data_IF_746565462716
#
_entry.id   IF_746565462716
#
_cell.length_a   1.000
_cell.length_b   1.000
_cell.length_c   1.000
_cell.angle_alpha   90.00
_cell.angle_beta   90.00
_cell.angle_gamma   90.00
#
_symmetry.space_group_name_H-M   'P 1'
#
loop_
_entity.id
_entity.type
_entity.pdbx_description
1 polymer ?
#
# COMPACT_ATOMS: atom_id res chain seq x y z
N UNK A 1 -15.71 -10.83 6.51
CA UNK A 1 -16.08 -10.93 8.32
C UNK A 1 -16.21 -9.34 8.96
N UNK A 2 -17.34 -8.83 9.57
CA UNK A 2 -17.81 -7.48 9.72
C UNK A 2 -17.09 -7.37 11.08
N UNK A 3 -15.99 -6.65 11.38
CA UNK A 3 -15.03 -6.30 12.24
C UNK A 3 -15.16 -4.71 12.16
N UNK A 4 -16.20 -3.93 12.04
CA UNK A 4 -15.72 -1.91 12.01
C UNK A 4 -16.69 -1.36 12.39
N UNK A 5 -18.12 -2.03 12.45
CA UNK A 5 -19.38 -0.54 13.01
C UNK A 5 -19.27 -0.63 14.47
N UNK A 6 -18.93 -1.44 15.13
CA UNK A 6 -19.35 -1.32 16.81
C UNK A 6 -17.90 -0.83 17.59
N UNK A 7 -17.04 -0.05 16.70
CA UNK A 7 -15.66 0.53 17.97
C UNK A 7 -15.35 1.68 17.48
N UNK A 8 -16.26 2.14 16.55
CA UNK A 8 -16.12 3.65 15.96
C UNK A 8 -16.43 5.00 16.73
N UNK A 9 -16.71 4.55 17.99
CA UNK A 9 -17.21 5.52 19.36
C UNK A 9 -16.28 6.25 19.67
N UNK A 10 -14.64 6.13 19.63
CA UNK A 10 -14.03 7.12 20.33
C UNK A 10 -11.99 6.99 19.83
N UNK A 11 -12.02 5.78 18.39
CA UNK A 11 -10.75 5.97 18.02
C UNK A 11 -11.23 6.25 16.57
N UNK A 12 -9.90 7.44 16.14
CA UNK A 12 -9.61 7.60 14.43
C UNK A 12 -8.26 6.48 13.85
N UNK A 13 -8.49 5.91 12.86
CA UNK A 13 -8.02 5.47 12.23
C UNK A 13 -7.03 6.41 11.19
N UNK A 14 -5.65 6.42 11.33
CA UNK A 14 -4.94 7.21 10.62
C UNK A 14 -4.22 6.34 9.77
N UNK A 15 -4.33 6.27 8.27
CA UNK A 15 -3.17 6.23 7.37
C UNK A 15 -2.25 6.83 7.25
N UNK A 16 -1.16 6.37 6.90
CA UNK A 16 0.25 7.20 6.40
C UNK A 16 0.96 6.31 4.95
N UNK A 17 1.13 7.42 4.04
CA UNK A 17 1.66 7.18 2.84
C UNK A 17 3.03 7.62 2.69
N UNK A 18 3.83 7.26 2.71
CA UNK A 18 5.29 7.17 2.10
C UNK A 18 6.22 6.92 0.94
N UNK A 19 7.05 7.86 0.69
CA UNK A 19 8.26 7.65 -0.73
C UNK A 19 9.06 6.58 -0.30
N UNK A 20 8.62 4.85 -0.90
CA UNK A 20 10.27 4.37 -1.06
C UNK A 20 11.09 5.07 -1.70
N UNK A 21 12.38 5.18 -0.80
CA UNK A 21 13.56 5.54 -2.38
C UNK A 21 14.17 4.35 -2.53
N UNK A 22 14.29 3.08 -2.05
CA UNK A 22 15.35 1.76 -2.02
C UNK A 22 14.15 0.82 -1.74
N UNK A 23 14.87 -0.56 -1.97
CA UNK A 23 14.97 -1.59 -1.58
C UNK A 23 16.02 -2.50 -1.27
N UNK A 24 16.01 -2.72 -0.27
CA UNK A 24 16.90 -3.84 0.67
C UNK A 24 17.48 -4.95 -0.14
N UNK A 25 18.08 -6.04 -0.05
CA UNK A 25 18.05 -7.67 -0.49
C UNK A 25 16.88 -8.60 0.16
N UNK A 26 16.12 -9.04 -0.40
CA UNK A 26 15.26 -10.27 0.42
C UNK A 26 15.94 -10.82 1.31
N UNK A 27 15.15 -11.14 2.24
CA UNK A 27 15.52 -11.63 3.21
C UNK A 27 14.81 -12.91 4.06
N UNK A 28 14.77 -14.11 4.21
CA UNK A 28 13.95 -14.85 4.88
C UNK A 28 13.03 -13.90 5.84
N UNK A 29 11.48 -13.87 6.11
CA UNK A 29 10.48 -13.73 7.31
C UNK A 29 11.42 -14.20 8.43
N UNK A 30 11.42 -13.25 9.49
CA UNK A 30 12.44 -13.91 10.76
C UNK A 30 11.27 -15.10 11.90
N UNK A 31 10.29 -14.97 11.50
CA UNK A 31 9.01 -15.72 12.04
C UNK A 31 8.70 -16.74 11.55
N UNK A 32 8.62 -16.82 10.23
CA UNK A 32 8.60 -17.98 9.41
C UNK A 32 9.42 -18.44 8.73
N UNK A 33 10.47 -18.21 8.40
CA UNK A 33 11.81 -18.30 7.36
C UNK A 33 11.17 -18.33 5.61
N UNK A 34 10.16 -17.61 5.31
CA UNK A 34 9.55 -17.83 4.21
C UNK A 34 10.51 -16.65 3.71
N UNK A 35 10.93 -16.55 2.67
CA UNK A 35 11.04 -15.24 1.40
C UNK A 35 9.43 -14.93 0.92
N UNK A 36 9.21 -13.41 1.43
CA UNK A 36 7.78 -13.02 0.50
C UNK A 36 8.33 -12.72 -0.70
N UNK A 37 7.48 -12.98 -1.30
CA UNK A 37 7.66 -11.86 -2.54
C UNK A 37 7.33 -10.69 -2.54
N UNK A 38 7.76 -9.36 -3.37
CA UNK A 38 7.25 -8.20 -3.57
C UNK A 38 6.54 -7.56 -4.40
N UNK A 39 5.05 -7.14 -4.83
CA UNK A 39 4.16 -7.34 -5.94
C UNK A 39 4.24 -5.35 -5.49
N UNK A 40 4.63 -4.72 -7.08
CA UNK A 40 3.98 -3.19 -7.17
C UNK A 40 2.69 -2.71 -7.88
N UNK A 41 1.92 -2.57 -7.34
CA UNK A 41 0.70 -2.48 -7.49
C UNK A 41 0.26 -0.72 -7.52
N UNK A 42 -0.70 -0.38 -9.05
CA UNK A 42 -1.25 1.07 -8.65
C UNK A 42 -2.03 1.15 -6.49
N UNK A 43 -1.41 2.57 -6.34
CA UNK A 43 -2.22 3.02 -5.13
C UNK A 43 -3.28 2.48 -4.73
N UNK A 44 -3.98 2.78 -5.95
CA UNK A 44 -5.69 2.62 -5.85
C UNK A 44 -6.18 1.12 -5.71
N UNK A 45 -4.96 0.09 -5.99
CA UNK A 45 -5.84 -1.40 -5.85
C UNK A 45 -5.79 -1.52 -4.50
N UNK A 46 -4.84 -1.20 -3.69
CA UNK A 46 -4.29 -1.51 -2.31
C UNK A 46 -5.37 -1.76 -1.37
N UNK A 47 -6.38 -0.85 -1.30
CA UNK A 47 -7.72 -0.82 -0.65
C UNK A 47 -8.56 -2.23 -0.81
N UNK A 48 -8.40 -2.62 -2.37
CA UNK A 48 -9.18 -4.17 -2.10
C UNK A 48 -8.16 -5.18 -2.24
N UNK A 49 -7.15 -5.20 -2.19
CA UNK A 49 -5.70 -6.17 -2.03
C UNK A 49 -5.83 -6.46 0.09
N UNK A 50 -5.96 -5.56 0.16
CA UNK A 50 -6.00 -5.71 1.87
C UNK A 50 -7.19 -5.47 2.61
N UNK A 51 -8.32 -5.56 1.66
CA UNK A 51 -9.93 -5.33 2.29
C UNK A 51 -9.90 -3.96 3.29
N UNK A 52 -9.78 -3.00 2.68
CA UNK A 52 -9.30 -2.02 3.51
C UNK A 52 -11.27 -1.14 3.80
N UNK A 53 -12.07 -1.56 2.97
CA UNK A 53 -13.58 -0.70 2.50
C UNK A 53 -13.45 0.12 1.97
N UNK A 54 -14.58 1.15 1.96
CA UNK A 54 -14.87 2.13 1.13
C UNK A 54 -13.82 3.22 1.58
N UNK A 55 -13.65 3.72 3.03
CA UNK A 55 -13.03 5.11 3.75
C UNK A 55 -11.38 4.51 3.11
N UNK A 56 -10.82 3.06 3.43
CA UNK A 56 -9.71 2.97 2.63
C UNK A 56 -9.49 3.47 1.03
N UNK A 57 -11.01 2.98 0.06
CA UNK A 57 -10.60 3.47 -0.95
C UNK A 57 -10.36 5.34 -1.39
N UNK A 58 -11.44 5.47 -0.73
CA UNK A 58 -11.14 7.04 -0.95
C UNK A 58 -10.21 7.38 -0.57
N UNK A 59 -9.64 7.01 0.93
CA UNK A 59 -8.04 7.31 1.02
C UNK A 59 -6.79 7.34 0.15
N UNK A 60 -6.74 5.80 -0.84
CA UNK A 60 -6.13 5.65 -1.09
C UNK A 60 -6.14 6.61 -2.90
N UNK A 61 -7.34 7.11 -3.13
CA UNK A 61 -7.07 7.99 -4.34
C UNK A 61 -6.97 9.14 -4.02
N UNK A 62 -6.90 10.17 -2.91
CA UNK A 62 -6.10 11.21 -2.64
C UNK A 62 -4.62 10.82 -2.00
N UNK A 63 -4.54 9.78 -1.46
CA UNK A 63 -2.77 9.79 -1.12
C UNK A 63 -2.22 9.97 -2.98
N UNK A 64 -2.44 8.71 -3.69
CA UNK A 64 -2.44 8.63 -5.48
C UNK A 64 -2.19 9.99 -5.81
N UNK A 65 -3.12 11.12 -5.62
CA UNK A 65 -3.23 12.45 -6.11
C UNK A 65 -2.11 13.20 -5.41
N UNK A 66 -1.64 13.07 -4.05
CA UNK A 66 -0.85 13.39 -3.02
C UNK A 66 0.81 13.34 -3.78
N UNK A 67 0.41 12.04 -3.98
CA UNK A 67 2.17 11.51 -4.39
C UNK A 67 2.27 11.94 -5.77
N UNK A 68 1.29 11.92 -6.77
CA UNK A 68 1.19 12.47 -8.32
C UNK A 68 2.10 13.87 -7.95
N UNK A 69 1.17 14.65 -7.31
CA UNK A 69 1.26 16.73 -7.60
C UNK A 69 2.95 16.61 -6.71
N UNK A 70 2.92 15.94 -5.53
CA UNK A 70 4.18 16.21 -4.62
C UNK A 70 5.41 15.38 -5.25
N UNK A 71 5.68 14.56 -5.81
CA UNK A 71 6.26 13.90 -6.19
C UNK A 71 6.65 13.03 -7.52
N UNK A 72 5.78 13.03 -8.39
CA UNK A 72 5.93 13.14 -9.92
C UNK A 72 5.60 11.59 -9.91
N UNK A 73 5.20 10.81 -8.87
CA UNK A 73 5.03 9.02 -8.89
C UNK A 73 4.17 8.75 -9.69
N UNK A 74 4.09 7.71 -10.41
CA UNK A 74 3.29 6.89 -11.44
C UNK A 74 2.43 6.03 -10.86
N UNK A 75 1.68 6.30 -10.29
CA UNK A 75 0.93 5.87 -8.52
C UNK A 75 -0.79 5.42 -9.25
N UNK A 76 -0.75 5.40 -10.53
CA UNK A 76 -1.85 5.17 -11.28
C UNK A 76 -1.66 3.77 -11.94
N UNK A 77 -0.31 3.51 -11.93
CA UNK A 77 0.51 2.59 -13.27
C UNK A 77 1.21 1.11 -12.51
N UNK A 78 1.00 -0.13 -12.93
CA UNK A 78 2.32 -0.63 -12.37
C UNK A 78 3.26 -0.62 -13.39
N UNK A 79 4.22 0.74 -12.68
CA UNK A 79 5.22 0.73 -13.05
C UNK A 79 5.89 0.40 -12.27
N UNK A 80 6.78 -1.36 -12.62
CA UNK A 80 8.39 -1.75 -12.29
C UNK A 80 9.06 -1.38 -13.88
N UNK A 81 10.52 -0.99 -13.72
CA UNK A 81 11.12 -1.62 -14.82
C UNK A 81 11.29 -2.82 -14.86
N UNK A 82 11.39 -3.51 -16.37
CA UNK A 82 11.37 -5.02 -16.73
C UNK A 82 12.75 -5.73 -15.63
N UNK A 83 13.25 -5.25 -14.43
CA UNK A 83 14.26 -6.07 -13.94
C UNK A 83 13.46 -6.03 -12.46
N UNK A 84 12.26 -6.98 -12.29
CA UNK A 84 12.12 -7.60 -10.95
C UNK A 84 13.75 -8.24 -10.93
N UNK A 85 14.64 -7.34 -9.90
CA UNK A 85 16.35 -8.58 -9.86
C UNK A 85 15.23 -9.45 -8.81
N UNK A 86 15.63 -10.34 -8.92
CA UNK A 86 15.60 -11.91 -7.98
C UNK A 86 17.00 -11.44 -7.47
#
# INVERSE_FOLDING_TARGET
MLLGHELAGEYAYLRMAARIVGFDPRRPDPDGGRLLGRRLVPVTDVPLLLGWGESGAEQAVLAARVAESRWMLPVWSHTAPPVAVD
#
